data_IF_998048394446
#
_entry.id   IF_998048394446
#
_cell.length_a   1.000
_cell.length_b   1.000
_cell.length_c   1.000
_cell.angle_alpha   90.00
_cell.angle_beta   90.00
_cell.angle_gamma   90.00
#
_symmetry.space_group_name_H-M   'P 1'
#
loop_
_entity.id
_entity.type
_entity.pdbx_description
1 polymer ?
#
# COMPACT_ATOMS: atom_id res chain seq x y z
N UNK A 1 11.13 -1.10 2.24
CA UNK A 1 10.25 -1.22 1.05
C UNK A 1 9.32 0.49 1.19
N UNK A 2 9.02 0.93 0.01
CA UNK A 2 8.05 2.04 -0.09
C UNK A 2 6.62 1.60 -0.93
N UNK A 3 6.13 2.17 -0.62
CA UNK A 3 4.32 1.48 -0.90
C UNK A 3 3.43 0.76 -0.35
N UNK A 4 2.51 1.06 -0.54
CA UNK A 4 1.17 0.44 0.60
C UNK A 4 1.08 -1.07 -0.25
N UNK A 5 0.95 -1.34 -0.94
CA UNK A 5 0.45 -2.73 -1.49
C UNK A 5 1.60 -3.62 -1.05
N UNK A 6 3.02 -3.31 -1.58
CA UNK A 6 4.24 -3.74 -1.89
C UNK A 6 4.30 -4.16 -0.14
N UNK A 7 3.81 -3.11 0.65
CA UNK A 7 3.71 -3.99 2.10
C UNK A 7 3.00 -5.06 2.77
N UNK A 8 1.71 -4.65 1.67
CA UNK A 8 0.66 -5.57 2.46
C UNK A 8 1.03 -7.26 1.75
N UNK A 9 1.65 -6.94 0.07
CA UNK A 9 1.84 -8.51 -0.09
C UNK A 9 2.89 -9.12 0.97
N UNK A 10 3.40 -8.40 0.51
CA UNK A 10 4.64 -9.02 1.98
C UNK A 10 4.29 -9.62 3.24
N UNK A 11 3.94 -8.66 3.93
CA UNK A 11 2.70 -8.72 4.65
C UNK A 11 2.03 -10.52 4.51
N UNK A 12 0.91 -10.32 3.67
CA UNK A 12 0.64 -11.64 3.16
C UNK A 12 1.46 -12.69 3.07
N UNK A 13 2.95 -12.77 3.09
CA UNK A 13 3.61 -13.38 2.57
C UNK A 13 4.23 -14.48 3.60
N UNK A 14 4.34 -13.65 4.99
CA UNK A 14 4.80 -13.78 6.47
C UNK A 14 6.00 -12.60 6.47
N UNK A 15 6.34 -11.85 5.52
CA UNK A 15 7.63 -10.68 5.68
C UNK A 15 7.40 -9.84 6.01
N UNK A 16 8.31 -9.10 6.88
CA UNK A 16 8.11 -8.13 7.38
C UNK A 16 8.84 -7.06 7.27
N UNK A 17 9.38 -6.05 6.45
CA UNK A 17 10.41 -5.09 6.44
C UNK A 17 11.17 -4.49 7.76
N UNK A 18 12.33 -4.55 7.69
CA UNK A 18 13.03 -3.75 8.54
C UNK A 18 12.47 -2.13 8.94
N UNK A 19 11.87 -1.17 7.62
CA UNK A 19 11.78 0.00 7.31
C UNK A 19 10.54 0.09 6.23
N UNK A 20 9.70 0.78 6.69
CA UNK A 20 8.47 1.06 5.40
C UNK A 20 8.68 2.49 5.42
N UNK A 21 8.05 3.16 3.84
CA UNK A 21 7.63 4.19 3.47
C UNK A 21 5.93 4.01 3.04
N UNK A 22 5.24 4.15 3.80
CA UNK A 22 3.40 3.87 3.39
C UNK A 22 2.85 5.23 4.29
N UNK A 23 1.70 5.52 3.73
CA UNK A 23 0.45 6.17 3.87
C UNK A 23 -0.20 5.92 5.34
N UNK A 24 0.48 6.03 6.61
CA UNK A 24 -0.06 5.78 7.52
C UNK A 24 -1.33 6.22 8.07
N UNK A 25 -1.77 7.63 7.55
CA UNK A 25 -2.93 7.90 7.98
C UNK A 25 -4.14 7.27 7.26
N UNK A 26 -3.58 6.58 6.07
CA UNK A 26 -4.49 5.87 5.13
C UNK A 26 -4.94 4.40 5.25
N UNK A 27 -3.68 4.10 5.35
CA UNK A 27 -3.30 2.29 5.12
C UNK A 27 -3.20 1.59 7.00
N UNK A 28 -4.62 1.23 6.62
CA UNK A 28 -5.02 0.45 7.95
C UNK A 28 -3.70 -0.23 8.89
N UNK A 29 -3.25 -1.34 7.84
CA UNK A 29 -2.22 -2.47 8.26
C UNK A 29 -1.11 -1.62 8.98
N UNK A 30 -0.91 -0.65 8.48
CA UNK A 30 0.34 0.18 9.84
C UNK A 30 0.26 0.45 11.05
N UNK A 31 -0.94 0.78 11.07
CA UNK A 31 -1.01 0.40 13.05
C UNK A 31 -0.27 -0.33 13.89
N UNK A 32 -0.61 -1.61 12.96
CA UNK A 32 -0.24 -3.05 13.55
C UNK A 32 1.03 -3.46 13.34
N UNK A 33 1.51 -3.08 12.39
CA UNK A 33 3.27 -3.03 11.97
C UNK A 33 4.22 -2.26 12.43
N UNK A 34 3.77 -0.91 12.63
CA UNK A 34 4.45 0.29 13.84
C UNK A 34 5.13 -0.06 14.81
N UNK A 35 4.83 -1.16 15.65
CA UNK A 35 5.79 -1.76 16.89
C UNK A 35 6.63 -2.55 16.09
N UNK A 36 6.87 -3.22 15.09
CA UNK A 36 8.14 -3.94 14.83
C UNK A 36 8.68 -3.24 13.75
N UNK A 37 8.05 -2.69 12.79
CA UNK A 37 8.88 -2.19 11.55
C UNK A 37 9.15 -0.30 11.81
N UNK A 38 10.48 -0.16 11.10
CA UNK A 38 10.42 1.62 11.23
C UNK A 38 9.78 2.82 10.49
N UNK A 39 9.04 3.07 10.39
CA UNK A 39 8.29 4.17 9.41
C UNK A 39 9.38 5.13 9.34
N UNK A 40 9.50 5.63 7.90
CA UNK A 40 10.13 6.48 7.40
C UNK A 40 9.07 7.81 6.72
N UNK A 41 8.29 7.79 7.12
CA UNK A 41 6.91 8.78 6.48
C UNK A 41 6.34 8.61 5.47
N UNK A 42 5.56 8.90 5.09
CA UNK A 42 4.60 8.71 3.67
C UNK A 42 5.03 8.87 2.42
N UNK A 43 5.06 7.71 1.62
CA UNK A 43 6.07 7.89 0.45
C UNK A 43 5.94 9.64 -0.33
N UNK A 44 4.78 10.56 -0.48
CA UNK A 44 4.89 11.91 -0.47
C UNK A 44 6.07 12.87 -0.17
N UNK A 45 6.05 12.72 1.42
CA UNK A 45 6.92 13.17 1.96
C UNK A 45 8.48 12.71 2.00
N UNK A 46 8.27 11.79 1.88
CA UNK A 46 10.21 10.85 1.29
C UNK A 46 10.22 11.23 0.19
N UNK A 47 9.93 11.64 -1.02
CA UNK A 47 10.29 11.79 -2.37
C UNK A 47 10.55 13.72 -1.79
N UNK A 48 9.35 14.54 -1.34
CA UNK A 48 10.15 15.88 -1.22
C UNK A 48 11.33 15.90 0.11
N UNK A 49 11.53 15.11 0.95
CA UNK A 49 12.86 15.13 1.66
C UNK A 49 14.07 14.32 0.42
N UNK A 50 13.73 14.36 -0.75
CA UNK A 50 14.67 13.50 -1.32
C UNK A 50 15.52 12.08 -0.98
N UNK A 51 14.32 11.36 -0.19
CA UNK A 51 14.74 10.45 -0.04
C UNK A 51 15.71 10.15 1.42
N UNK A 52 16.25 11.39 2.28
CA UNK A 52 17.09 11.18 3.52
C UNK A 52 16.89 10.89 4.67
N UNK A 53 15.17 10.60 4.85
CA UNK A 53 15.37 9.47 5.77
C UNK A 53 15.53 8.33 5.68
N UNK A 54 15.21 7.64 4.27
CA UNK A 54 15.81 6.22 3.83
C UNK A 54 17.33 5.72 3.73
N UNK A 55 17.95 7.03 3.21
CA UNK A 55 19.10 6.74 3.25
C UNK A 55 20.48 7.16 4.61
N UNK A 56 19.42 7.45 5.59
CA UNK A 56 19.84 8.04 6.82
C UNK A 56 19.68 6.10 7.61
N UNK A 57 18.45 5.47 7.61
CA UNK A 57 18.34 4.50 8.21
C UNK A 57 19.56 3.82 7.46
N UNK A 58 19.59 3.48 6.17
CA UNK A 58 19.85 2.09 5.19
C UNK A 58 21.29 2.40 5.85
N UNK A 59 21.93 3.32 5.75
CA UNK A 59 23.42 3.56 6.26
C UNK A 59 23.61 3.28 7.91
N UNK A 60 22.80 3.38 8.77
CA UNK A 60 22.91 2.91 10.24
C UNK A 60 22.51 1.67 10.66
N UNK A 61 22.17 0.93 9.93
CA UNK A 61 21.37 -0.36 9.77
C UNK A 61 21.85 -1.41 8.91
N UNK A 62 22.62 -0.98 8.33
CA UNK A 62 23.85 -1.73 6.89
C UNK A 62 22.24 -2.09 5.75
N UNK A 63 21.44 -1.39 5.36
CA UNK A 63 20.53 -2.14 4.97
C UNK A 63 21.09 -1.83 3.18
N UNK A 64 20.98 -3.19 2.43
CA UNK A 64 21.66 -3.20 0.65
C UNK A 64 20.11 -3.22 0.01
N UNK A 65 19.06 -2.86 0.32
CA UNK A 65 17.92 -3.77 -0.74
C UNK A 65 16.47 -2.71 -0.46
N UNK A 66 16.99 -2.05 -1.17
CA UNK A 66 15.17 -1.35 -1.54
C UNK A 66 14.25 -2.05 -2.46
N UNK A 67 12.80 -2.31 -1.91
CA UNK A 67 12.12 -2.63 -2.95
C UNK A 67 10.78 -1.51 -3.12
N UNK A 68 10.22 -0.70 -4.09
CA UNK A 68 9.87 0.21 -4.54
C UNK A 68 8.70 -0.47 -5.39
N UNK A 69 7.37 -0.17 -4.93
CA UNK A 69 6.46 -0.11 -5.37
C UNK A 69 5.96 0.70 -6.77
N UNK A 70 6.01 -0.16 -7.89
CA UNK A 70 5.54 0.29 -9.24
C UNK A 70 3.41 0.91 -9.43
N UNK A 71 3.07 2.07 -9.23
CA UNK A 71 1.73 1.81 -9.50
C UNK A 71 1.33 3.51 -10.08
N UNK A 72 0.19 3.37 -10.85
CA UNK A 72 -0.11 3.98 -11.87
C UNK A 72 -1.96 4.20 -12.10
N UNK A 73 -2.05 5.37 -11.11
CA UNK A 73 -2.13 6.56 -9.70
C UNK A 73 -1.66 5.57 -8.41
N UNK A 74 -0.28 5.95 -7.90
CA UNK A 74 -0.28 5.48 -6.81
C UNK A 74 -1.02 5.99 -5.46
N UNK A 75 -1.30 7.17 -5.90
CA UNK A 75 -2.41 8.06 -4.98
C UNK A 75 -3.59 8.90 -5.33
N UNK A 76 -4.64 8.70 -4.98
CA UNK A 76 -5.81 9.48 -5.23
C UNK A 76 -5.50 10.95 -5.18
N UNK A 77 -5.16 11.29 -4.13
CA UNK A 77 -4.87 12.59 -3.97
C UNK A 77 -3.42 13.42 -3.86
N UNK A 78 -2.88 12.72 -4.77
CA UNK A 78 -1.39 12.94 -5.16
C UNK A 78 -1.29 12.33 -6.90
N UNK A 79 -1.82 12.20 -8.01
CA UNK A 79 -2.02 11.71 -9.02
C UNK A 79 -0.73 11.72 -9.48
N UNK A 80 0.43 12.92 -9.56
CA UNK A 80 1.28 12.95 -9.62
C UNK A 80 2.72 12.12 -9.32
N UNK A 81 2.14 11.84 -8.44
CA UNK A 81 3.18 11.26 -7.22
C UNK A 81 3.76 9.55 -7.90
N UNK A 82 4.98 9.52 -8.33
CA UNK A 82 5.50 8.36 -9.03
C UNK A 82 6.57 7.93 -7.73
N UNK A 83 6.11 6.90 -7.59
CA UNK A 83 7.46 6.24 -6.34
C UNK A 83 8.70 5.89 -7.16
N UNK A 84 8.88 5.62 -8.27
CA UNK A 84 9.94 5.12 -8.90
C UNK A 84 10.70 6.24 -9.11
N UNK A 85 10.25 7.12 -9.18
CA UNK A 85 11.53 8.47 -8.69
C UNK A 85 11.79 8.70 -7.52
N UNK A 86 11.67 7.88 -6.79
CA UNK A 86 12.97 7.64 -5.28
C UNK A 86 13.94 7.38 -5.41
N UNK A 87 14.01 6.66 -6.80
CA UNK A 87 15.13 5.45 -6.85
C UNK A 87 16.27 6.76 -7.48
N UNK A 88 15.76 7.88 -8.33
CA UNK A 88 16.99 9.15 -8.73
C UNK A 88 17.85 9.57 -7.25
N UNK A 89 17.29 9.77 -6.20
CA UNK A 89 17.77 9.71 -5.38
C UNK A 89 18.84 8.73 -3.94
N UNK A 90 18.67 7.93 -4.59
CA UNK A 90 19.22 6.78 -4.01
C UNK A 90 20.39 6.60 -4.88
N UNK A 91 20.94 7.47 -6.24
CA UNK A 91 21.83 6.46 -7.12
C UNK A 91 23.56 7.13 -6.39
N UNK A 92 24.09 6.29 -6.82
CA UNK A 92 25.64 6.17 -6.14
C UNK A 92 25.82 5.66 -4.92
N UNK A 93 24.53 4.68 -3.88
CA UNK A 93 24.76 4.08 -2.90
C UNK A 93 25.12 2.58 -3.32
N UNK A 94 25.49 1.88 -2.18
CA UNK A 94 25.57 0.37 -2.05
C UNK A 94 24.41 -0.01 -2.38
N UNK A 95 22.86 0.54 -2.84
CA UNK A 95 21.36 0.11 -2.56
C UNK A 95 20.96 -1.07 -4.01
N UNK A 96 20.96 -1.98 -3.70
CA UNK A 96 20.28 -2.70 -4.68
C UNK A 96 19.04 -2.62 -5.08
N UNK A 97 18.27 -1.84 -5.74
CA UNK A 97 16.88 -1.38 -5.91
C UNK A 97 15.95 -2.40 -6.92
N UNK A 98 15.05 -2.64 -6.66
CA UNK A 98 13.90 -3.72 -6.99
C UNK A 98 12.08 -3.21 -7.27
N UNK A 99 12.01 -2.82 -8.44
CA UNK A 99 10.48 -2.37 -8.34
C UNK A 99 9.40 -3.84 -8.65
N UNK A 100 8.50 -3.18 -7.74
CA UNK A 100 7.55 -4.40 -8.14
C UNK A 100 6.10 -3.54 -8.37
N UNK A 101 5.68 -4.72 -9.88
CA UNK A 101 4.54 -3.85 -10.91
C UNK A 101 3.06 -3.98 -10.76
N UNK A 102 2.73 -3.10 -9.96
CA UNK A 102 1.01 -3.32 -9.90
C UNK A 102 0.50 -2.71 -10.69
N UNK A 103 0.99 -2.11 -12.15
CA UNK A 103 0.20 -1.56 -13.04
C UNK A 103 -0.43 -3.04 -14.15
N UNK A 104 -0.12 -3.80 -14.23
CA UNK A 104 -0.56 -5.36 -14.73
C UNK A 104 -1.76 -6.11 -13.66
N UNK A 105 -1.44 -5.66 -12.71
CA UNK A 105 -2.80 -5.68 -11.71
C UNK A 105 -2.01 -6.88 -10.80
N UNK A 106 -2.74 -7.57 -9.74
CA UNK A 106 -2.30 -8.03 -8.29
C UNK A 106 -1.96 -9.16 -8.34
N UNK A 107 -2.22 -9.78 -9.18
CA UNK A 107 -1.69 -11.44 -9.38
C UNK A 107 0.01 -11.15 -10.01
N UNK A 108 0.05 -10.60 -11.43
CA UNK A 108 1.46 -10.38 -11.71
C UNK A 108 2.59 -9.83 -10.52
N UNK A 109 2.24 -8.81 -10.04
CA UNK A 109 2.72 -8.20 -8.63
C UNK A 109 2.79 -9.26 -7.54
N UNK A 110 1.80 -10.10 -7.44
CA UNK A 110 2.14 -11.06 -6.37
C UNK A 110 3.48 -12.14 -6.35
N UNK A 111 3.02 -12.43 -7.82
CA UNK A 111 4.16 -13.61 -8.72
C UNK A 111 5.84 -12.71 -8.80
N UNK A 112 5.87 -11.58 -9.05
CA UNK A 112 7.52 -10.48 -8.88
C UNK A 112 7.32 -10.70 -7.39
N UNK A 113 6.87 -10.40 -6.67
CA UNK A 113 7.29 -9.98 -4.82
C UNK A 113 7.51 -11.70 -4.66
N UNK A 114 7.24 -12.44 -4.64
CA UNK A 114 7.00 -13.93 -4.43
C UNK A 114 8.38 -14.53 -4.86
N UNK A 115 9.22 -14.14 -6.14
CA UNK A 115 10.56 -14.17 -6.58
C UNK A 115 11.32 -13.08 -6.28
N UNK A 116 11.23 -12.05 -5.91
CA UNK A 116 12.11 -11.20 -5.04
C UNK A 116 12.36 -11.33 -3.79
N UNK A 117 11.40 -11.85 -3.52
CA UNK A 117 11.62 -12.52 -1.51
C UNK A 117 12.11 -13.49 -1.94
N UNK A 118 12.18 -14.27 -2.42
CA UNK A 118 12.95 -16.02 -2.32
C UNK A 118 11.67 -16.84 -2.25
N UNK A 119 10.43 -16.62 -2.25
CA UNK A 119 8.92 -17.16 -1.96
C UNK A 119 7.90 -17.52 -2.83
N UNK A 120 8.80 -17.96 -3.79
CA UNK A 120 7.69 -18.54 -5.42
C UNK A 120 7.39 -19.35 -5.43
N UNK A 121 7.36 -20.62 -4.08
CA UNK A 121 6.65 -22.01 -3.91
C UNK A 121 5.22 -21.45 -2.67
N UNK A 122 5.38 -20.22 -2.51
CA UNK A 122 4.13 -19.66 -2.00
C UNK A 122 3.06 -18.98 -2.54
N UNK A 123 3.52 -18.89 -3.76
CA UNK A 123 2.92 -17.86 -4.41
C UNK A 123 1.20 -18.39 -5.09
N UNK A 124 1.43 -19.55 -5.52
CA UNK A 124 0.03 -20.02 -6.21
C UNK A 124 -0.89 -20.04 -4.76
N UNK A 125 -0.02 -20.57 -3.27
CA UNK A 125 -1.50 -20.88 -2.01
C UNK A 125 -1.81 -19.06 -1.87
N UNK A 126 -1.34 -18.63 -1.96
CA UNK A 126 -1.48 -17.01 -1.51
C UNK A 126 -2.81 -16.53 -2.49
N UNK A 127 -2.36 -16.59 -3.93
CA UNK A 127 -3.51 -16.16 -4.80
C UNK A 127 -4.38 -17.02 -4.88
N UNK A 128 -4.45 -18.25 -4.46
CA UNK A 128 -5.56 -19.42 -4.51
C UNK A 128 -6.17 -19.08 -3.12
N UNK A 129 -5.65 -18.75 -2.13
CA UNK A 129 -6.29 -18.32 -0.74
C UNK A 129 -6.98 -16.72 -1.15
N UNK A 130 -6.40 -15.89 -1.76
CA UNK A 130 -7.20 -14.35 -1.96
C UNK A 130 -8.31 -14.45 -3.25
N UNK A 131 -8.30 -15.59 -3.86
CA UNK A 131 -9.30 -16.12 -5.57
C UNK A 131 -10.46 -16.54 -4.48
N UNK A 132 -10.06 -17.12 -3.54
CA UNK A 132 -11.32 -18.37 -2.85
C UNK A 132 -11.91 -16.89 -1.94
N UNK A 133 -11.46 -16.29 -0.75
CA UNK A 133 -12.19 -15.16 -0.10
C UNK A 133 -12.59 -14.08 -1.17
N UNK A 134 -12.01 -14.00 -2.05
CA UNK A 134 -12.80 -12.73 -3.40
C UNK A 134 -14.24 -13.57 -4.05
N UNK A 135 -14.63 -14.51 -4.26
CA UNK A 135 -15.17 -15.26 -4.74
C UNK A 135 -16.29 -15.68 -3.50
N UNK A 136 -15.91 -15.51 -2.67
CA UNK A 136 -16.52 -16.25 -1.58
C UNK A 136 -17.61 -14.14 -0.85
N UNK A 137 -16.97 -13.41 -0.78
CA UNK A 137 -17.31 -12.53 -0.81
C UNK A 137 -18.05 -11.93 -1.94
N UNK A 138 -17.83 -12.14 -3.24
CA UNK A 138 -18.89 -11.76 -4.41
C UNK A 138 -20.21 -12.61 -4.57
N UNK A 139 -20.13 -13.88 -4.03
CA UNK A 139 -21.50 -15.02 -3.66
C UNK A 139 -22.00 -14.12 -2.68
N UNK A 140 -21.83 -13.57 -1.19
CA UNK A 140 -22.39 -12.72 -0.54
C UNK A 140 -22.99 -11.77 -1.30
N UNK A 141 -22.48 -10.88 -2.04
CA UNK A 141 -23.20 -9.65 -2.70
C UNK A 141 -23.82 -9.65 -3.19
N UNK A 142 -23.57 -11.01 -4.54
CA UNK A 142 -24.81 -10.63 -5.18
C UNK A 142 -26.38 -11.48 -5.04
N UNK A 143 -26.30 -12.02 -3.21
CA UNK A 143 -27.30 -12.49 -2.56
C UNK A 143 -28.38 -11.32 -2.31
N UNK A 144 -27.31 -9.86 -2.38
CA UNK A 144 -27.84 -8.58 -1.59
C UNK A 144 -28.66 -7.65 -2.43
N UNK A 145 -29.87 -6.99 -2.42
CA UNK A 145 -29.92 -5.98 -3.31
C UNK A 145 -29.83 -4.63 -2.06
N UNK A 146 -28.50 -4.00 -3.18
CA UNK A 146 -27.59 -3.08 -2.40
C UNK A 146 -28.45 -1.31 -2.92
N UNK A 147 -28.26 -0.96 -1.45
CA UNK A 147 -29.15 0.56 -1.57
C UNK A 147 -28.20 1.52 -2.72
N UNK A 148 -28.79 2.20 -3.71
CA UNK A 148 -28.22 2.73 -4.87
C UNK A 148 -27.75 4.12 -4.30
N UNK A 149 -27.93 4.49 -3.37
CA UNK A 149 -27.07 5.81 -2.71
C UNK A 149 -26.35 5.76 -1.29
N UNK A 150 -25.08 5.60 -1.73
CA UNK A 150 -24.41 4.99 0.11
C UNK A 150 -23.79 6.68 -0.27
N UNK A 151 -23.64 7.24 1.09
CA UNK A 151 -22.22 8.08 1.49
C UNK A 151 -21.42 7.56 2.41
N UNK A 152 -20.13 7.83 2.35
CA UNK A 152 -19.31 7.34 3.44
C UNK A 152 -18.90 8.46 4.16
N UNK A 153 -18.68 8.67 5.70
CA UNK A 153 -18.55 9.30 6.34
C UNK A 153 -17.26 8.70 7.73
N UNK A 154 -16.40 9.54 7.70
CA UNK A 154 -15.23 8.94 8.33
C UNK A 154 -14.96 10.19 9.66
N UNK A 155 -15.32 10.10 10.58
CA UNK A 155 -15.23 10.81 11.64
C UNK A 155 -13.89 10.64 12.14
N UNK A 156 -13.37 12.01 12.70
CA UNK A 156 -11.45 11.45 13.26
C UNK A 156 -12.12 12.75 14.09
N UNK A 157 -11.50 12.71 15.91
CA UNK A 157 -11.27 13.35 16.59
C UNK A 157 -9.75 13.54 16.85
N UNK A 158 -9.55 14.78 16.85
CA UNK A 158 -8.31 15.28 17.12
C UNK A 158 -8.19 15.85 18.14
N UNK A 159 -7.13 14.67 19.08
CA UNK A 159 -6.43 14.65 20.41
C UNK A 159 -6.16 16.41 20.95
N UNK A 160 -5.32 16.84 19.84
CA UNK A 160 -4.24 17.75 20.14
C UNK A 160 -5.35 19.41 19.72
N UNK A 161 -6.51 19.31 19.22
CA UNK A 161 -7.43 20.24 19.05
C UNK A 161 -8.78 20.44 19.77
N UNK A 162 -8.82 19.13 20.55
CA UNK A 162 -10.06 18.49 20.75
C UNK A 162 -11.15 18.49 19.85
N UNK A 163 -11.29 18.68 18.53
CA UNK A 163 -11.97 19.10 17.86
C UNK A 163 -12.53 17.55 16.96
N UNK A 164 -14.00 17.31 16.73
CA UNK A 164 -14.06 16.62 16.26
C UNK A 164 -14.63 16.76 14.71
N UNK A 165 -14.14 16.63 13.63
CA UNK A 165 -14.43 16.59 12.29
C UNK A 165 -14.93 15.42 11.27
N UNK A 166 -16.15 15.60 10.81
CA UNK A 166 -16.53 14.44 9.88
C UNK A 166 -15.88 14.62 8.29
N UNK A 167 -15.30 13.98 7.88
CA UNK A 167 -14.78 13.78 6.83
C UNK A 167 -15.90 12.77 5.65
N UNK A 168 -16.48 13.34 4.81
CA UNK A 168 -17.15 12.96 3.82
C UNK A 168 -16.45 12.51 2.59
N UNK A 169 -16.10 11.10 1.92
CA UNK A 169 -15.35 10.16 0.98
C UNK A 169 -16.09 11.27 -0.21
N UNK A 170 -15.63 12.14 -1.08
CA UNK A 170 -15.86 12.22 -2.03
C UNK A 170 -15.44 11.20 -3.17
N UNK A 171 -16.93 11.57 -4.80
CA UNK A 171 -16.54 10.57 -5.28
C UNK A 171 -15.46 10.15 -6.49
N UNK A 172 -14.78 9.11 -6.91
CA UNK A 172 -14.29 8.74 -7.90
C UNK A 172 -12.74 8.30 -6.28
N UNK A 173 -12.80 8.11 -5.05
CA UNK A 173 -12.51 8.07 -4.33
C UNK A 173 -11.42 6.10 -3.83
N UNK A 174 -11.36 5.75 -3.28
CA UNK A 174 -11.00 4.80 -2.95
C UNK A 174 -11.92 3.80 -2.61
N UNK A 175 -13.12 4.04 -1.81
CA UNK A 175 -14.35 3.41 -1.34
C UNK A 175 -14.93 3.03 -2.61
N UNK A 176 -15.13 4.21 -3.53
CA UNK A 176 -15.82 3.75 -4.97
C UNK A 176 -14.93 2.80 -5.50
N UNK A 177 -13.51 2.97 -5.57
CA UNK A 177 -12.92 1.94 -7.00
C UNK A 177 -12.89 0.18 -6.23
N UNK A 178 -13.29 0.56 -4.78
CA UNK A 178 -12.21 -0.84 -4.13
C UNK A 178 -13.71 -1.26 -3.53
N UNK A 179 -14.60 -0.92 -2.75
CA UNK A 179 -15.64 -1.33 -2.34
C UNK A 179 -16.97 -1.19 -3.10
N UNK A 180 -17.46 0.18 -3.64
CA UNK A 180 -18.68 0.43 -4.52
C UNK A 180 -18.76 -0.07 -6.09
N UNK A 181 -18.12 0.06 -6.89
CA UNK A 181 -17.84 -0.31 -7.99
C UNK A 181 -17.99 -1.89 -7.38
N UNK A 182 -17.25 -2.62 -7.18
CA UNK A 182 -17.64 -3.99 -7.20
C UNK A 182 -19.04 -4.59 -6.39
N UNK A 183 -19.74 -3.51 -5.57
CA UNK A 183 -20.86 -3.72 -5.32
C UNK A 183 -21.94 -3.36 -6.38
N UNK A 184 -21.71 -3.22 -7.54
CA UNK A 184 -22.71 -2.86 -8.42
C UNK A 184 -23.05 -0.88 -8.61
N UNK A 185 -22.62 -0.31 -7.70
CA UNK A 185 -22.86 1.02 -7.69
C UNK A 185 -21.95 2.11 -8.05
N UNK A 186 -22.39 3.14 -9.32
CA UNK A 186 -21.83 3.88 -9.72
C UNK A 186 -21.96 5.03 -9.79
#
# INVERSE_FOLDING_TARGET
>A
MVGDRLVDVAHGLGVVPAAMSVRCSQWPLCASLKSAVQVLGCPNCLTKKKAAPLLKFARQNGIKRVLIEKSDPFCTYFPNLQLENIASFLGGQELEIAYVDFTRGLEPAVRQTTEILGLADKCDEVLAGYATEMEKTRKKMAEKQFIKKVVILRGTYQETTGKTFLLIEAPGGYADRFLLKPMGND
#
